data_IF_539642645736
#
_entry.id   IF_539642645736
#
_cell.length_a   1.000
_cell.length_b   1.000
_cell.length_c   1.000
_cell.angle_alpha   90.00
_cell.angle_beta   90.00
_cell.angle_gamma   90.00
#
_symmetry.space_group_name_H-M   'P 1'
#
loop_
_entity.id
_entity.type
_entity.pdbx_description
1 polymer ?
#
# COMPACT_ATOMS: atom_id res chain seq x y z
N UNK A 1 -29.13 4.46 1.78
CA UNK A 1 -27.81 5.79 2.27
C UNK A 1 -26.86 4.75 3.09
N UNK A 2 -26.84 3.87 3.31
CA UNK A 2 -25.92 2.43 4.34
C UNK A 2 -24.94 2.02 2.92
N UNK A 3 -25.05 1.68 1.68
CA UNK A 3 -24.35 1.48 0.88
C UNK A 3 -22.89 2.00 0.39
N UNK A 4 -22.99 3.58 0.53
CA UNK A 4 -22.52 4.49 -0.12
C UNK A 4 -21.17 4.62 0.09
N UNK A 5 -20.64 4.37 1.95
CA UNK A 5 -20.16 4.68 2.35
C UNK A 5 -18.98 3.90 2.51
N UNK A 6 -19.09 2.02 2.34
CA UNK A 6 -18.11 1.22 1.37
C UNK A 6 -17.45 1.37 0.32
N UNK A 7 -18.15 1.49 -0.89
CA UNK A 7 -17.92 2.00 -2.05
C UNK A 7 -16.93 3.24 -2.15
N UNK A 8 -17.22 4.13 -1.59
CA UNK A 8 -16.42 5.03 -1.20
C UNK A 8 -14.86 5.05 -0.47
N UNK A 9 -14.80 4.24 0.44
CA UNK A 9 -14.01 3.75 0.71
C UNK A 9 -13.00 2.99 -0.35
N UNK A 10 -13.41 2.10 -0.89
CA UNK A 10 -13.21 1.09 -2.18
C UNK A 10 -12.44 1.91 -3.07
N UNK A 11 -12.94 2.60 -3.35
CA UNK A 11 -12.57 4.14 -4.67
C UNK A 11 -11.24 4.94 -4.04
N UNK A 12 -11.24 5.23 -2.91
CA UNK A 12 -10.29 5.92 -2.25
C UNK A 12 -9.11 5.30 -1.80
N UNK A 13 -9.48 3.82 -1.69
CA UNK A 13 -7.67 2.70 -1.57
C UNK A 13 -7.50 2.77 -3.17
N UNK A 14 -8.64 2.80 -3.94
CA UNK A 14 -7.86 2.61 -5.51
C UNK A 14 -7.25 3.19 -5.70
N UNK A 15 -7.50 4.65 -5.52
CA UNK A 15 -6.91 6.00 -5.55
C UNK A 15 -5.55 6.20 -5.25
N UNK A 16 -5.58 5.63 -3.93
CA UNK A 16 -4.15 5.24 -2.95
C UNK A 16 -2.67 4.50 -3.46
N UNK A 17 -3.56 3.42 -4.17
CA UNK A 17 -2.52 2.52 -4.80
C UNK A 17 -2.23 2.86 -6.34
N UNK A 18 -3.06 3.34 -7.35
CA UNK A 18 -2.31 3.84 -8.28
C UNK A 18 -1.19 5.25 -7.92
N UNK A 19 -1.96 6.14 -6.76
CA UNK A 19 -0.66 7.44 -6.43
C UNK A 19 0.51 6.83 -6.07
N UNK A 20 0.30 5.67 -4.96
CA UNK A 20 2.24 4.95 -4.91
C UNK A 20 2.68 4.27 -5.87
N UNK A 21 1.41 3.20 -7.00
CA UNK A 21 2.03 3.01 -8.24
C UNK A 21 2.89 4.60 -8.99
N UNK A 22 2.67 5.45 -8.90
CA UNK A 22 2.57 6.40 -9.61
C UNK A 22 4.24 7.33 -9.09
N UNK A 23 4.11 7.17 -7.61
CA UNK A 23 5.05 7.49 -6.92
C UNK A 23 6.52 6.51 -7.18
N UNK A 24 6.36 5.14 -7.19
CA UNK A 24 7.40 4.58 -7.05
C UNK A 24 7.50 4.45 -8.57
N UNK A 25 6.95 4.95 -9.65
CA UNK A 25 7.74 5.08 -11.16
C UNK A 25 8.97 6.25 -11.24
N UNK A 26 7.72 7.40 -10.51
CA UNK A 26 8.91 8.73 -10.21
C UNK A 26 10.06 8.73 -9.69
N UNK A 27 10.21 7.95 -8.70
CA UNK A 27 11.30 7.69 -7.84
C UNK A 27 12.39 7.02 -8.72
N UNK A 28 11.72 5.73 -9.27
CA UNK A 28 12.91 4.90 -10.07
C UNK A 28 13.54 6.07 -10.94
N UNK A 29 12.55 6.81 -11.84
CA UNK A 29 12.65 8.00 -12.78
C UNK A 29 13.83 8.94 -12.14
N UNK A 30 13.66 9.45 -11.00
CA UNK A 30 14.72 10.62 -10.24
C UNK A 30 15.90 9.58 -9.61
N UNK A 31 16.15 8.58 -9.29
CA UNK A 31 17.16 7.33 -9.31
C UNK A 31 17.86 7.73 -10.55
N UNK A 32 17.30 7.26 -11.52
CA UNK A 32 18.21 6.86 -13.24
C UNK A 32 18.63 8.51 -13.25
N UNK A 33 17.97 9.74 -12.85
CA UNK A 33 18.82 10.83 -13.98
C UNK A 33 19.81 11.30 -12.49
N UNK A 34 19.41 10.93 -11.35
CA UNK A 34 20.36 11.17 -9.93
C UNK A 34 21.90 10.50 -10.67
N UNK A 35 21.79 9.70 -11.17
CA UNK A 35 23.16 8.96 -11.33
C UNK A 35 24.15 9.57 -12.54
N UNK A 36 23.76 10.58 -13.07
CA UNK A 36 24.49 11.65 -14.47
C UNK A 36 24.99 12.66 -13.74
N UNK A 37 24.04 12.74 -12.39
CA UNK A 37 25.07 13.80 -11.29
C UNK A 37 26.31 13.88 -10.68
N UNK A 38 26.93 15.25 -10.10
CA UNK A 38 27.87 15.21 -9.94
C UNK A 38 27.79 14.73 -8.61
N UNK A 39 29.07 13.96 -7.54
CA UNK A 39 29.16 13.45 -6.84
C UNK A 39 28.78 13.61 -5.53
N UNK A 40 28.74 15.15 -5.36
CA UNK A 40 28.36 16.25 -3.81
C UNK A 40 26.92 16.13 -4.52
N UNK A 41 25.90 16.49 -5.61
CA UNK A 41 24.38 16.42 -5.62
C UNK A 41 23.95 14.80 -5.68
N UNK A 42 25.01 14.62 -6.07
CA UNK A 42 23.94 12.70 -6.13
C UNK A 42 23.90 12.19 -5.19
N UNK A 43 25.07 12.24 -4.06
CA UNK A 43 24.84 11.56 -2.39
C UNK A 43 23.38 12.21 -1.76
N UNK A 44 23.37 13.42 -2.09
CA UNK A 44 22.24 13.87 -1.39
C UNK A 44 21.29 13.57 -1.90
N UNK A 45 20.81 13.81 -3.32
CA UNK A 45 19.41 13.00 -4.01
C UNK A 45 19.23 11.66 -3.46
N UNK A 46 20.12 11.04 -4.06
CA UNK A 46 20.22 9.37 -3.13
C UNK A 46 19.96 9.22 -2.15
N UNK A 47 20.37 10.13 -1.30
CA UNK A 47 20.14 9.65 0.57
C UNK A 47 18.48 10.46 0.43
N UNK A 48 18.02 11.07 -0.04
CA UNK A 48 16.68 11.46 0.00
C UNK A 48 15.33 10.55 -0.94
N UNK A 49 16.03 9.88 -2.19
CA UNK A 49 15.09 8.73 -2.53
C UNK A 49 15.12 7.56 -2.19
N UNK A 50 16.10 7.46 -1.10
CA UNK A 50 16.14 5.98 -0.18
C UNK A 50 15.15 6.38 1.30
N UNK A 51 15.06 7.58 1.57
CA UNK A 51 13.38 8.09 2.56
C UNK A 51 12.40 7.77 1.88
N UNK A 52 12.22 8.48 0.73
CA UNK A 52 11.37 8.31 0.12
C UNK A 52 10.71 6.92 -0.40
N UNK A 53 11.52 6.18 -0.45
CA UNK A 53 11.51 4.78 -0.67
C UNK A 53 10.99 4.13 0.44
N UNK A 54 11.51 4.18 1.23
CA UNK A 54 11.19 3.85 2.82
C UNK A 54 9.84 4.19 3.33
N UNK A 55 9.41 5.71 3.30
CA UNK A 55 8.12 6.14 3.40
C UNK A 55 6.90 5.34 2.70
N UNK A 56 7.33 5.13 1.24
CA UNK A 56 6.56 4.32 0.50
C UNK A 56 6.14 3.10 0.63
N UNK A 57 7.24 2.09 1.02
CA UNK A 57 7.00 0.67 1.37
C UNK A 57 6.23 1.04 2.98
N UNK A 58 6.21 1.87 3.85
CA UNK A 58 5.22 2.40 5.06
C UNK A 58 3.97 1.89 4.55
N UNK A 59 3.74 3.33 3.60
CA UNK A 59 2.50 3.62 3.17
C UNK A 59 1.94 2.29 2.44
N UNK A 60 1.67 1.91 1.63
CA UNK A 60 2.39 0.45 1.01
C UNK A 60 1.40 -0.54 2.15
N UNK A 61 2.22 -0.77 2.94
CA UNK A 61 2.24 -1.61 4.22
C UNK A 61 0.74 -1.03 4.91
N UNK A 62 0.71 -0.31 5.19
CA UNK A 62 -0.48 0.46 5.98
C UNK A 62 -1.97 0.74 5.35
N UNK A 63 -1.62 0.72 4.40
CA UNK A 63 -3.10 0.53 2.76
C UNK A 63 -3.46 -1.13 3.06
N UNK A 64 -2.32 -2.21 3.39
CA UNK A 64 -2.27 -3.40 3.07
C UNK A 64 -3.13 -3.95 4.36
N UNK A 65 -3.22 -3.55 5.62
CA UNK A 65 -3.74 -3.49 7.03
C UNK A 65 -4.81 -2.97 7.15
N UNK A 66 -5.22 -1.81 6.13
CA UNK A 66 -6.65 -1.04 6.25
C UNK A 66 -7.58 -2.03 5.53
N UNK A 67 -7.12 -2.91 4.06
CA UNK A 67 -8.04 -3.34 3.02
C UNK A 67 -7.68 -5.16 3.80
N UNK A 68 -6.70 -5.36 4.38
CA UNK A 68 -7.18 -7.10 5.22
C UNK A 68 -7.55 -6.73 6.41
N UNK A 69 -7.75 -5.39 7.27
CA UNK A 69 -8.54 -5.38 8.66
C UNK A 69 -9.54 -4.75 8.39
N UNK A 70 -10.13 -4.72 6.69
CA UNK A 70 -11.56 -4.96 6.36
C UNK A 70 -12.20 -6.20 5.55
N UNK A 71 -11.60 -7.36 5.97
CA UNK A 71 -12.07 -8.70 6.05
C UNK A 71 -12.89 -8.53 7.19
N UNK A 72 -14.51 -8.06 7.55
CA UNK A 72 -15.56 -8.39 8.51
C UNK A 72 -14.83 -9.10 9.76
N UNK A 73 -15.15 -8.80 10.97
CA UNK A 73 -15.44 -9.27 12.03
C UNK A 73 -16.30 -10.74 11.52
N UNK A 74 -17.47 -10.55 11.20
CA UNK A 74 -17.82 -11.47 10.60
C UNK A 74 -17.75 -12.48 9.51
N UNK A 75 -17.04 -11.84 8.29
CA UNK A 75 -16.48 -12.94 7.87
C UNK A 75 -15.30 -13.60 7.95
N UNK A 76 -14.68 -13.50 8.89
CA UNK A 76 -13.72 -13.72 9.67
C UNK A 76 -14.39 -15.18 10.59
N UNK A 77 -15.37 -15.06 11.02
CA UNK A 77 -16.10 -15.54 12.25
C UNK A 77 -17.01 -16.89 11.40
N UNK A 78 -17.62 -16.46 10.35
CA UNK A 78 -18.08 -17.34 9.62
C UNK A 78 -16.91 -18.40 8.66
N UNK A 79 -15.71 -17.34 8.15
CA UNK A 79 -15.03 -18.28 7.66
C UNK A 79 -14.15 -19.56 9.02
N UNK A 80 -14.12 -18.82 10.25
CA UNK A 80 -13.73 -19.90 11.23
C UNK A 80 -15.06 -20.68 11.82
N UNK A 81 -15.92 -20.51 11.55
CA UNK A 81 -17.36 -21.51 12.29
C UNK A 81 -17.84 -22.23 11.04
N UNK A 82 -17.26 -22.09 9.34
CA UNK A 82 -17.16 -23.29 8.34
C UNK A 82 -15.92 -23.82 8.56
N UNK A 83 -14.61 -23.70 8.91
CA UNK A 83 -13.92 -24.51 9.37
C UNK A 83 -13.76 -25.63 10.02
N UNK A 84 -14.88 -25.47 11.49
CA UNK A 84 -14.82 -25.92 12.48
C UNK A 84 -16.34 -26.72 12.54
N UNK A 85 -17.15 -26.85 11.23
CA UNK A 85 -17.86 -27.43 11.23
C UNK A 85 -17.43 -28.56 10.03
N UNK A 86 -16.50 -28.29 9.24
CA UNK A 86 -15.66 -29.68 8.22
C UNK A 86 -14.95 -30.49 9.57
N UNK A 87 -14.49 -29.87 10.25
CA UNK A 87 -13.42 -30.59 11.48
C UNK A 87 -14.37 -31.27 11.83
N UNK A 88 -16.10 -31.71 12.34
CA UNK A 88 -16.73 -32.65 13.24
C UNK A 88 -17.28 -33.60 12.33
N UNK A 89 -17.05 -33.26 10.95
CA UNK A 89 -17.36 -35.18 10.60
C UNK A 89 -16.35 -35.55 9.80
#
# INVERSE_FOLDING_TARGET
>A
MADALPEQKKQKVSEIKTGIDEAEALIRKMDLEARSLQPNIKGVLLAKLREYKSDLNNLKSEIKKIVSGNLNPSARDELLESGMADAMT
#
